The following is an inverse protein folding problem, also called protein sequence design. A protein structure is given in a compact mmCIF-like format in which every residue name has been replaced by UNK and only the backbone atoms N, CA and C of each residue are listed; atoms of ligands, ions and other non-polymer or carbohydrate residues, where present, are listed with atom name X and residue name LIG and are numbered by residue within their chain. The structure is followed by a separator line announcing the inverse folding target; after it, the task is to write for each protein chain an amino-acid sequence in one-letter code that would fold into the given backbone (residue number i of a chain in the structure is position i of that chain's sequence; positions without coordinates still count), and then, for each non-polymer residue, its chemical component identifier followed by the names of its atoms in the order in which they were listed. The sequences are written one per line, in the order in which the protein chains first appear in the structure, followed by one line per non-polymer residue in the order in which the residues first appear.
data_IF_989511217516
#
_entry.id   IF_989511217516
#
_cell.length_a   1.000
_cell.length_b   1.000
_cell.length_c   1.000
_cell.angle_alpha   90.00
_cell.angle_beta   90.00
_cell.angle_gamma   90.00
#
_symmetry.space_group_name_H-M   'P 1'
#
loop_
_entity.id
_entity.type
_entity.pdbx_description
1 polymer ?
#
# COMPACT_ATOMS: atom_id res chain seq x y z
N UNK A 1 14.50 -29.84 13.85
CA UNK A 1 13.13 -28.95 13.57
C UNK A 1 14.02 -28.06 12.43
N UNK A 2 12.96 -27.79 11.23
CA UNK A 2 13.67 -26.88 10.29
C UNK A 2 13.46 -25.59 10.97
N UNK A 3 14.34 -24.45 10.85
CA UNK A 3 14.61 -23.32 11.43
C UNK A 3 13.21 -22.95 10.39
N UNK A 4 12.35 -21.36 10.85
CA UNK A 4 11.74 -21.06 10.51
C UNK A 4 12.53 -19.65 9.53
N UNK A 5 11.95 -19.61 8.44
CA UNK A 5 12.35 -18.44 7.82
C UNK A 5 11.94 -17.25 8.24
N UNK A 6 13.45 -16.39 8.96
CA UNK A 6 13.30 -15.00 9.04
C UNK A 6 13.99 -14.33 8.45
N UNK A 7 12.85 -12.57 8.45
CA UNK A 7 13.85 -12.11 6.94
C UNK A 7 14.62 -10.49 7.33
N UNK A 8 14.98 -10.22 8.45
CA UNK A 8 15.51 -9.19 9.18
C UNK A 8 16.50 -8.44 8.22
N UNK A 9 17.02 -9.31 7.21
CA UNK A 9 18.01 -8.79 6.15
C UNK A 9 17.33 -8.75 4.69
N UNK A 10 16.02 -9.05 4.56
CA UNK A 10 15.16 -9.19 3.40
C UNK A 10 15.23 -10.57 2.46
N UNK A 11 14.41 -10.64 1.13
CA UNK A 11 14.63 -12.22 0.80
C UNK A 11 14.71 -11.01 -0.38
N UNK A 12 14.74 -12.02 -1.68
CA UNK A 12 14.30 -11.21 -3.12
C UNK A 12 13.42 -13.11 -3.31
N UNK A 13 13.26 -13.49 -3.05
CA UNK A 13 12.77 -15.16 -3.67
C UNK A 13 12.24 -15.79 -2.12
N UNK A 14 11.15 -15.91 -1.63
CA UNK A 14 10.97 -16.30 -0.45
C UNK A 14 10.41 -17.92 -1.21
N UNK A 15 10.60 -18.96 -0.60
CA UNK A 15 10.01 -20.22 -0.86
C UNK A 15 8.77 -20.69 -0.70
N UNK A 16 7.68 -19.58 -0.17
CA UNK A 16 6.20 -19.54 0.12
C UNK A 16 6.58 -20.47 1.38
N UNK A 17 5.09 -20.08 2.04
CA UNK A 17 4.94 -20.87 3.53
C UNK A 17 5.27 -19.72 4.65
N UNK A 18 4.82 -20.44 5.71
CA UNK A 18 5.22 -19.45 7.29
C UNK A 18 6.67 -19.03 6.79
N UNK A 19 6.54 -17.23 7.37
CA UNK A 19 8.00 -16.85 7.96
C UNK A 19 7.51 -15.71 9.14
N UNK A 20 8.62 -15.76 9.55
CA UNK A 20 9.04 -14.37 10.60
C UNK A 20 9.25 -13.24 9.88
N UNK A 21 8.43 -12.25 9.74
CA UNK A 21 8.93 -10.81 9.25
C UNK A 21 8.84 -9.58 10.79
N UNK A 22 9.25 -8.58 10.51
CA UNK A 22 9.22 -7.49 11.48
C UNK A 22 10.31 -8.56 12.45
N UNK A 23 11.03 -9.08 12.57
CA UNK A 23 12.29 -9.14 12.82
C UNK A 23 13.47 -8.23 13.48
N UNK A 24 13.40 -7.29 12.27
CA UNK A 24 14.73 -6.71 11.99
C UNK A 24 14.30 -5.03 13.07
N UNK A 25 13.44 -5.53 13.71
CA UNK A 25 13.12 -4.39 14.86
C UNK A 25 12.35 -3.08 14.04
N UNK A 26 12.27 -3.13 12.67
CA UNK A 26 11.88 -1.77 11.24
C UNK A 26 10.40 -2.78 10.49
N UNK A 27 9.75 -1.67 9.79
CA UNK A 27 8.93 -2.31 9.30
C UNK A 27 9.39 -2.51 7.93
N UNK A 28 9.03 -3.38 7.48
CA UNK A 28 9.54 -4.31 6.19
C UNK A 28 8.50 -4.26 5.02
N UNK A 29 8.44 -4.59 4.02
CA UNK A 29 7.68 -4.58 2.43
C UNK A 29 7.43 -6.07 2.13
N UNK A 30 6.41 -6.48 2.04
CA UNK A 30 6.78 -7.93 1.23
C UNK A 30 6.18 -7.37 -0.22
N UNK A 31 6.85 -7.76 -1.25
CA UNK A 31 6.23 -7.52 -2.42
C UNK A 31 5.68 -9.20 -2.96
N UNK A 32 4.45 -9.02 -3.10
CA UNK A 32 3.92 -10.79 -3.78
C UNK A 32 4.59 -10.61 -5.02
N UNK A 33 4.67 -12.37 -5.70
CA UNK A 33 4.26 -12.13 -7.35
C UNK A 33 3.32 -11.67 -7.99
N UNK A 34 2.06 -11.82 -7.41
CA UNK A 34 0.55 -11.10 -7.64
C UNK A 34 0.95 -9.55 -8.14
N UNK A 35 1.90 -9.10 -7.24
CA UNK A 35 2.22 -7.01 -7.39
C UNK A 35 1.61 -6.74 -6.25
N UNK A 36 0.80 -7.30 -5.41
CA UNK A 36 0.42 -6.76 -4.13
C UNK A 36 1.75 -6.65 -3.17
N UNK A 37 1.59 -5.25 -2.36
CA UNK A 37 2.48 -5.22 -1.31
C UNK A 37 2.21 -4.69 0.30
N UNK A 38 2.63 -5.50 0.86
CA UNK A 38 2.11 -6.07 2.64
C UNK A 38 2.85 -4.75 2.66
N UNK A 39 2.74 -4.08 4.31
CA UNK A 39 3.75 -3.67 5.25
C UNK A 39 3.73 -4.43 6.34
N UNK A 40 4.84 -5.02 6.77
CA UNK A 40 4.54 -5.70 7.92
C UNK A 40 5.17 -4.75 9.60
N UNK A 41 4.71 -5.23 10.84
CA UNK A 41 4.75 -4.60 11.91
C UNK A 41 6.54 -4.56 12.21
N UNK A 42 6.75 -3.86 13.43
CA UNK A 42 8.65 -3.64 13.56
C UNK A 42 8.49 -4.25 14.65
N UNK A 43 7.69 -5.28 14.83
CA UNK A 43 7.30 -6.37 15.77
C UNK A 43 8.00 -7.90 15.12
N UNK A 44 8.30 -9.02 15.98
CA UNK A 44 8.78 -10.35 15.04
C UNK A 44 6.95 -10.80 14.89
N UNK A 45 6.31 -11.37 13.43
CA UNK A 45 5.18 -11.80 13.19
C UNK A 45 5.30 -13.02 12.51
N UNK A 46 4.45 -13.72 12.93
CA UNK A 46 4.24 -15.02 11.87
C UNK A 46 3.38 -15.22 11.10
N UNK A 47 3.76 -14.99 9.72
CA UNK A 47 2.93 -14.93 8.63
C UNK A 47 3.18 -15.85 7.57
N UNK A 48 1.55 -16.61 6.55
CA UNK A 48 2.11 -16.74 5.36
C UNK A 48 2.28 -16.36 4.02
N UNK A 49 3.55 -16.95 3.51
CA UNK A 49 3.59 -15.24 2.86
C UNK A 49 3.53 -16.00 1.17
N UNK A 50 3.09 -16.22 0.32
CA UNK A 50 4.00 -16.44 -0.97
C UNK A 50 4.81 -16.91 -1.53
N UNK A 51 5.17 -18.05 -2.60
CA UNK A 51 6.08 -18.45 -2.99
C UNK A 51 6.48 -17.21 -3.89
N UNK A 52 7.90 -16.77 -4.37
CA UNK A 52 8.77 -15.61 -5.13
C UNK A 52 8.31 -14.28 -4.34
N UNK A 53 7.77 -14.43 -3.17
CA UNK A 53 7.54 -12.89 -2.88
C UNK A 53 8.88 -13.06 -2.24
N UNK A 54 9.50 -10.72 -2.70
CA UNK A 54 10.59 -10.36 -1.80
C UNK A 54 10.08 -9.67 -1.08
N UNK A 55 11.17 -9.76 0.04
CA UNK A 55 10.88 -8.92 1.82
C UNK A 55 12.26 -7.89 1.90
N UNK A 56 11.47 -6.56 1.56
CA UNK A 56 12.47 -5.64 1.38
C UNK A 56 13.11 -5.34 2.81
N UNK A 57 13.79 -5.08 3.82
CA UNK A 57 14.03 -4.88 5.25
C UNK A 57 13.75 -3.87 5.63
N UNK A 58 13.63 -2.71 4.92
CA UNK A 58 13.11 -1.00 4.97
C UNK A 58 12.50 -0.67 3.98
N UNK A 59 11.16 -0.39 4.57
CA UNK A 59 9.61 0.28 4.26
C UNK A 59 10.65 1.86 3.71
N UNK A 60 11.05 2.49 4.74
CA UNK A 60 11.51 4.27 4.52
C UNK A 60 12.40 4.16 3.29
N UNK A 61 13.18 3.01 3.23
CA UNK A 61 13.78 3.15 2.09
C UNK A 61 13.19 2.73 0.58
N UNK A 62 12.26 1.84 1.30
CA UNK A 62 11.27 1.46 -0.02
C UNK A 62 10.99 2.81 -0.84
N UNK A 63 10.07 3.73 0.28
CA UNK A 63 9.04 4.51 -0.14
C UNK A 63 10.25 5.55 -0.44
N UNK A 64 11.23 5.61 -0.32
CA UNK A 64 12.30 6.79 -0.84
C UNK A 64 13.13 6.45 -2.49
N UNK A 65 12.81 4.90 -2.90
CA UNK A 65 13.45 4.66 -3.71
C UNK A 65 12.82 4.39 -5.32
N UNK A 66 11.64 3.98 -4.36
CA UNK A 66 10.15 3.30 -5.32
C UNK A 66 9.43 5.11 -5.41
N UNK A 67 9.89 4.69 -7.42
CA UNK A 67 8.84 6.08 -7.51
C UNK A 67 7.37 6.12 -7.31
N UNK A 68 7.13 5.69 -6.42
CA UNK A 68 5.40 5.91 -6.11
C UNK A 68 5.60 7.21 -5.30
N UNK A 69 5.61 8.54 -5.58
CA UNK A 69 5.56 9.25 -4.95
C UNK A 69 4.27 10.34 -5.80
N UNK A 70 3.20 9.87 -5.32
CA UNK A 70 1.73 10.34 -5.36
C UNK A 70 2.11 11.58 -4.83
N UNK A 71 1.88 12.81 -4.98
CA UNK A 71 2.04 14.07 -4.52
C UNK A 71 1.82 13.86 -2.85
N UNK A 72 0.93 13.74 -2.99
CA UNK A 72 0.03 12.75 -1.04
C UNK A 72 0.85 12.37 -0.19
N UNK A 73 1.43 11.46 -0.91
CA UNK A 73 2.45 10.47 -0.13
C UNK A 73 3.72 10.97 0.41
N UNK A 74 4.32 11.93 -0.50
CA UNK A 74 5.58 12.92 -0.21
C UNK A 74 5.20 13.97 0.72
N UNK A 75 3.69 14.97 0.46
CA UNK A 75 3.38 15.32 1.67
C UNK A 75 2.70 15.05 2.85
N UNK A 76 2.12 13.97 2.99
CA UNK A 76 2.09 13.15 4.60
C UNK A 76 3.36 12.81 4.68
N UNK A 77 4.38 12.69 4.22
CA UNK A 77 5.63 12.48 4.97
C UNK A 77 6.62 13.63 5.38
N UNK A 78 6.34 14.88 4.68
CA UNK A 78 6.64 15.68 5.14
C UNK A 78 6.18 16.32 6.39
N UNK A 79 5.04 16.01 6.42
CA UNK A 79 3.67 16.73 7.40
C UNK A 79 3.79 15.85 8.31
N UNK A 80 4.65 14.82 8.24
CA UNK A 80 4.70 13.55 9.44
C UNK A 80 6.18 14.16 10.51
N UNK A 81 7.20 14.58 9.25
CA UNK A 81 8.70 15.26 10.04
C UNK A 81 8.27 16.20 11.07
N UNK A 82 7.47 16.96 9.82
CA UNK A 82 7.22 18.62 10.34
C UNK A 82 6.66 18.42 11.33
N UNK A 83 5.81 17.68 11.94
CA UNK A 83 4.84 17.53 12.90
C UNK A 83 3.39 18.67 13.13
N UNK A 84 2.87 18.96 11.65
CA UNK A 84 2.03 19.48 10.92
C UNK A 84 1.02 19.00 10.14
N UNK A 85 -0.23 19.58 10.67
CA UNK A 85 -1.15 18.95 9.68
C UNK A 85 -1.13 19.48 8.14
N UNK A 86 -1.84 18.25 6.99
CA UNK A 86 -1.47 18.69 5.80
C UNK A 86 -3.21 18.73 5.68
N UNK A 87 -3.45 19.99 4.17
CA UNK A 87 -4.61 19.59 3.75
C UNK A 87 -4.47 19.72 2.63
N UNK A 88 -5.53 18.80 2.42
CA UNK A 88 -5.66 17.99 0.58
C UNK A 88 -6.85 18.83 0.39
N UNK A 89 -7.09 19.48 -0.71
CA UNK A 89 -8.54 20.35 -0.93
C UNK A 89 -8.90 19.31 -2.29
N UNK A 90 -10.26 18.38 -2.43
CA UNK A 90 -10.34 17.45 -3.27
C UNK A 90 -11.75 18.31 -3.83
N UNK A 91 -11.65 19.17 -4.75
CA UNK A 91 -12.91 18.98 -5.98
C UNK A 91 -13.14 18.37 -6.82
N UNK A 92 -14.05 17.41 -6.52
CA UNK A 92 -14.67 16.30 -7.30
C UNK A 92 -15.81 17.40 -8.37
N UNK A 93 -15.40 17.65 -9.67
CA UNK A 93 -16.34 18.30 -10.59
C UNK A 93 -17.45 17.19 -11.21
N UNK A 94 -18.66 17.18 -10.11
CA UNK A 94 -19.68 16.29 -10.50
C UNK A 94 -20.60 16.51 -12.07
N UNK A 95 -20.49 17.87 -12.37
CA UNK A 95 -21.73 18.15 -13.15
C UNK A 95 -22.26 17.79 -14.53
N UNK A 96 -21.25 16.90 -14.97
CA UNK A 96 -21.02 15.81 -16.20
C UNK A 96 -22.18 14.85 -15.74
N UNK A 97 -21.94 14.18 -14.59
CA UNK A 97 -23.12 12.77 -13.98
C UNK A 97 -24.04 13.47 -14.12
N UNK A 98 -24.45 14.70 -13.35
CA UNK A 98 -25.89 15.77 -13.19
C UNK A 98 -26.18 15.48 -13.86
N UNK A 99 -26.16 16.49 -14.86
CA UNK A 99 -26.46 15.64 -16.63
C UNK A 99 -26.80 15.31 -17.28
N UNK A 100 -26.13 14.11 -16.82
CA UNK A 100 -26.54 12.69 -17.29
C UNK A 100 -27.26 12.10 -16.39
N UNK A 101 -27.67 12.32 -15.14
CA UNK A 101 -28.45 11.19 -14.15
C UNK A 101 -29.99 12.40 -14.64
N UNK A 102 -29.97 13.19 -15.22
CA UNK A 102 -31.27 14.42 -15.38
C UNK A 102 -31.58 13.94 -16.69
N UNK A 103 -31.13 13.62 -17.35
CA UNK A 103 -31.21 13.30 -18.87
C UNK A 103 -32.27 11.95 -18.89
N UNK A 104 -31.63 10.79 -18.18
CA UNK A 104 -32.33 9.64 -18.20
C UNK A 104 -32.94 9.65 -17.24
N UNK A 105 -33.48 10.46 -16.10
CA UNK A 105 -34.81 10.83 -15.63
C UNK A 105 -35.61 11.00 -16.39
N UNK A 106 -35.56 12.06 -17.26
CA UNK A 106 -36.35 12.95 -17.78
C UNK A 106 -36.94 11.77 -19.03
N UNK A 107 -35.77 10.66 -19.77
CA UNK A 107 -36.52 10.08 -20.93
C UNK A 107 -37.09 8.94 -20.08
N UNK A 108 -37.18 8.49 -18.64
CA UNK A 108 -38.14 7.97 -17.83
C UNK A 108 -39.52 7.84 -18.18
N UNK A 109 -39.42 9.42 -17.55
CA UNK A 109 -40.92 9.96 -17.70
C UNK A 109 -41.61 9.97 -18.66
N UNK A 110 -40.76 10.34 -19.72
CA UNK A 110 -41.24 10.24 -21.24
C UNK A 110 -41.77 9.07 -21.61
N UNK A 111 -41.47 7.78 -21.13
CA UNK A 111 -41.70 6.57 -21.84
C UNK A 111 -42.98 5.52 -20.60
N UNK A 112 -43.25 6.40 -19.56
CA UNK A 112 -45.13 6.24 -18.96
C UNK A 112 -45.74 7.24 -19.22
#
# INVERSE_FOLDING_TARGET
ATPLAAYAKGTDDHKGGMAVVGDGGRKEVILTPSGEAYLTPSTPVLVDIPMHSKVIPDAEEYYRNARIRSDIGLMMKQAELDNEPFIVNVNNDFSRLEKKMDAISQSNDKMM
#
